data_IF_978987941732
#
_entry.id   IF_978987941732
#
_cell.length_a   1.000
_cell.length_b   1.000
_cell.length_c   1.000
_cell.angle_alpha   90.00
_cell.angle_beta   90.00
_cell.angle_gamma   90.00
#
_symmetry.space_group_name_H-M   'P 1'
#
loop_
_entity.id
_entity.type
_entity.pdbx_description
1 polymer ?
#
# COMPACT_ATOMS: atom_id res chain seq x y z
N UNK A 1 -5.22 -2.90 -40.25
CA UNK A 1 -5.19 -2.24 -38.90
C UNK A 1 -6.40 -2.32 -38.24
N UNK A 2 -7.07 -3.22 -37.70
CA UNK A 2 -8.45 -3.27 -37.42
C UNK A 2 -8.62 -1.91 -36.48
N UNK A 3 -8.86 -1.12 -36.90
CA UNK A 3 -9.58 -0.19 -35.72
C UNK A 3 -10.59 -0.34 -34.29
N UNK A 4 -9.87 -1.49 -33.92
CA UNK A 4 -10.70 -1.74 -31.98
C UNK A 4 -10.69 -0.38 -31.66
N UNK A 5 -11.83 -0.12 -31.70
CA UNK A 5 -11.92 1.13 -30.24
C UNK A 5 -10.96 0.70 -28.74
N UNK A 6 -10.46 1.84 -28.19
CA UNK A 6 -9.59 1.68 -27.09
C UNK A 6 -10.74 0.93 -26.46
N UNK A 7 -9.89 0.13 -25.11
CA UNK A 7 -10.31 -0.69 -23.71
C UNK A 7 -10.52 0.06 -22.77
N UNK A 8 -11.88 0.32 -22.79
CA UNK A 8 -12.69 1.13 -21.26
C UNK A 8 -12.22 0.34 -20.31
N UNK A 9 -11.79 1.02 -18.97
CA UNK A 9 -11.74 0.37 -17.73
C UNK A 9 -11.94 1.26 -16.79
N UNK A 10 -13.53 0.38 -15.81
CA UNK A 10 -13.80 0.95 -14.91
C UNK A 10 -13.02 0.42 -13.35
N UNK A 11 -11.89 1.49 -12.69
CA UNK A 11 -12.21 0.72 -11.13
C UNK A 11 -12.93 1.41 -10.41
N UNK A 12 -13.07 0.48 -9.31
CA UNK A 12 -13.59 0.69 -7.78
C UNK A 12 -12.95 1.20 -6.74
N UNK A 13 -13.04 2.05 -6.27
CA UNK A 13 -12.07 2.19 -5.16
C UNK A 13 -12.66 2.73 -3.81
N UNK A 14 -12.61 1.82 -2.90
CA UNK A 14 -13.32 2.01 -1.31
C UNK A 14 -13.34 3.18 -0.86
N UNK A 15 -11.91 4.28 -0.60
CA UNK A 15 -11.58 5.53 -0.17
C UNK A 15 -11.27 6.13 -1.34
N UNK A 16 -10.82 7.05 -0.88
CA UNK A 16 -10.09 8.39 -1.50
C UNK A 16 -9.02 9.02 -1.37
N UNK A 17 -8.40 8.63 0.02
CA UNK A 17 -7.41 9.63 0.86
C UNK A 17 -5.69 8.95 0.84
N UNK A 18 -5.27 9.19 1.12
CA UNK A 18 -3.98 8.89 1.29
C UNK A 18 -3.10 7.66 2.62
N UNK A 19 -3.51 6.31 1.52
CA UNK A 19 -3.38 5.03 2.15
C UNK A 19 -3.07 4.24 1.21
N UNK A 20 -2.61 2.94 1.68
CA UNK A 20 -2.08 1.93 0.48
C UNK A 20 -2.59 1.84 -0.71
N UNK A 21 -3.90 1.05 -0.19
CA UNK A 21 -4.18 0.89 -1.65
C UNK A 21 -5.28 1.49 -2.65
N UNK A 22 -5.54 3.09 -2.37
CA UNK A 22 -5.84 4.31 -3.44
C UNK A 22 -4.58 5.19 -3.61
N UNK A 23 -3.62 4.88 -2.96
CA UNK A 23 -2.19 5.43 -3.85
C UNK A 23 -1.90 4.49 -4.67
N UNK A 24 -1.70 2.60 -4.84
CA UNK A 24 -1.59 1.94 -5.58
C UNK A 24 -2.66 2.34 -6.82
N UNK A 25 -3.64 2.15 -6.37
CA UNK A 25 -5.07 2.31 -7.86
C UNK A 25 -4.61 3.72 -8.52
N UNK A 26 -4.26 4.67 -7.67
CA UNK A 26 -3.34 6.39 -7.96
C UNK A 26 -2.64 5.83 -9.30
N UNK A 27 -1.53 5.07 -8.58
CA UNK A 27 -0.36 5.12 -9.64
C UNK A 27 -0.68 3.97 -10.89
N UNK A 28 -1.44 3.06 -10.46
CA UNK A 28 -1.82 2.17 -12.16
C UNK A 28 -2.65 2.93 -13.06
N UNK A 29 -3.54 3.50 -12.59
CA UNK A 29 -4.93 4.62 -13.47
C UNK A 29 -4.27 5.72 -14.06
N UNK A 30 -2.91 5.79 -13.27
CA UNK A 30 -2.32 7.09 -14.07
C UNK A 30 -1.33 6.40 -14.78
N UNK A 31 -0.70 5.79 -15.01
CA UNK A 31 0.22 4.66 -15.70
C UNK A 31 -0.40 4.43 -17.01
N UNK A 32 -2.08 3.43 -16.84
CA UNK A 32 -2.71 3.46 -17.98
C UNK A 32 -3.48 4.50 -18.66
N UNK A 33 -3.61 6.09 -18.10
CA UNK A 33 -4.01 7.13 -18.80
C UNK A 33 -3.03 7.45 -19.63
N UNK A 34 -0.95 7.52 -19.52
CA UNK A 34 -0.27 8.33 -19.81
C UNK A 34 -0.24 7.12 -21.08
N UNK A 35 -0.22 6.00 -20.98
CA UNK A 35 -0.26 4.58 -21.97
C UNK A 35 -1.44 4.63 -22.80
N UNK A 36 -2.26 5.73 -22.83
CA UNK A 36 -3.44 5.67 -23.67
C UNK A 36 -4.72 5.01 -23.85
N UNK A 37 -4.77 4.57 -22.26
CA UNK A 37 -5.84 3.41 -21.36
C UNK A 37 -7.07 4.35 -21.24
N UNK A 38 -8.34 4.24 -22.01
CA UNK A 38 -9.48 4.30 -21.65
C UNK A 38 -9.61 3.93 -19.81
N UNK A 39 -9.41 4.78 -18.69
CA UNK A 39 -10.04 4.31 -17.67
C UNK A 39 -10.86 5.59 -16.83
N UNK A 40 -11.66 5.07 -15.62
CA UNK A 40 -12.47 5.46 -15.46
C UNK A 40 -12.23 4.93 -13.54
N UNK A 41 -12.93 5.74 -12.63
CA UNK A 41 -12.72 5.42 -11.34
C UNK A 41 -14.39 5.93 -10.81
N UNK A 42 -14.54 4.61 -10.28
CA UNK A 42 -15.79 4.96 -9.15
C UNK A 42 -15.57 4.81 -7.66
N UNK A 43 -15.84 6.31 -6.95
CA UNK A 43 -15.62 6.19 -5.75
C UNK A 43 -16.67 6.51 -4.79
N UNK A 44 -16.62 6.74 -3.67
CA UNK A 44 -17.49 6.35 -2.61
C UNK A 44 -18.45 8.54 -3.18
N UNK A 45 -19.65 8.61 -2.99
CA UNK A 45 -20.29 9.16 -2.53
C UNK A 45 -19.72 10.63 -1.49
N UNK A 46 -18.85 11.67 -2.09
CA UNK A 46 -18.91 13.15 -0.97
C UNK A 46 -19.57 13.00 0.49
N UNK A 47 -19.42 12.67 1.78
CA UNK A 47 -20.14 12.50 3.12
C UNK A 47 -20.85 14.38 2.73
N UNK A 48 -19.75 15.26 2.64
CA UNK A 48 -19.79 16.57 2.61
C UNK A 48 -19.17 17.01 1.03
N UNK A 49 -18.91 18.48 0.38
CA UNK A 49 -19.30 18.71 -0.54
C UNK A 49 -17.30 18.78 -1.02
N UNK A 50 -16.72 17.75 -0.51
CA UNK A 50 -14.89 17.52 -0.29
C UNK A 50 -15.06 16.44 -0.52
N UNK A 51 -14.45 16.05 -2.34
CA UNK A 51 -13.76 14.85 -2.92
C UNK A 51 -12.48 14.68 -1.82
N UNK A 52 -12.26 13.56 -1.89
CA UNK A 52 -10.79 13.17 -1.03
C UNK A 52 -9.72 13.32 -1.91
N UNK A 53 -8.67 13.49 -1.29
CA UNK A 53 -7.10 13.94 -2.34
C UNK A 53 -7.25 12.70 -3.44
N UNK A 54 -7.05 11.87 -3.21
CA UNK A 54 -6.46 11.07 -3.92
C UNK A 54 -8.21 11.20 -5.67
N UNK A 55 -9.38 11.42 -5.33
CA UNK A 55 -10.18 11.99 -6.45
C UNK A 55 -9.53 13.21 -7.33
N UNK A 56 -9.23 14.47 -6.47
CA UNK A 56 -8.59 15.28 -7.06
C UNK A 56 -7.38 15.15 -7.62
N UNK A 57 -6.46 14.32 -7.60
CA UNK A 57 -5.22 13.69 -8.00
C UNK A 57 -5.48 12.81 -9.31
N UNK A 58 -6.81 12.15 -9.58
CA UNK A 58 -7.59 11.61 -10.39
C UNK A 58 -7.68 12.66 -11.44
N UNK A 59 -8.88 13.72 -11.38
CA UNK A 59 -8.99 14.34 -11.80
C UNK A 59 -7.86 15.54 -12.33
N UNK A 60 -7.10 15.76 -11.57
CA UNK A 60 -5.77 16.54 -12.05
C UNK A 60 -4.94 15.83 -13.21
N UNK A 61 -5.04 14.34 -13.53
CA UNK A 61 -4.77 13.60 -14.33
C UNK A 61 -5.80 13.42 -15.55
N UNK A 62 -7.00 13.90 -15.48
CA UNK A 62 -8.25 13.71 -16.53
C UNK A 62 -8.78 12.21 -16.71
N UNK A 63 -8.97 11.65 -15.21
CA UNK A 63 -9.72 10.48 -15.66
C UNK A 63 -10.66 10.81 -14.84
N UNK A 64 -12.08 10.31 -15.66
CA UNK A 64 -13.42 10.84 -15.20
C UNK A 64 -13.68 9.90 -13.55
N UNK A 65 -14.79 10.39 -12.99
CA UNK A 65 -14.74 10.18 -12.13
C UNK A 65 -16.31 9.60 -11.61
N UNK A 66 -16.79 8.60 -10.74
CA UNK A 66 -18.02 8.19 -10.35
C UNK A 66 -18.36 8.40 -9.60
N UNK A 67 -18.90 9.34 -8.30
CA UNK A 67 -19.02 8.90 -7.03
C UNK A 67 -20.74 8.51 -6.99
N UNK A 68 -20.54 7.00 -6.53
CA UNK A 68 -21.83 6.21 -6.84
C UNK A 68 -21.96 5.36 -6.05
N UNK A 69 -20.81 5.38 -5.01
CA UNK A 69 -20.74 4.04 -3.91
C UNK A 69 -21.27 4.78 -2.67
N UNK A 70 -22.21 4.30 -2.20
CA UNK A 70 -22.33 4.69 -0.90
C UNK A 70 -22.05 3.55 0.23
N UNK A 71 -20.75 3.65 0.77
CA UNK A 71 -20.66 2.46 2.20
C UNK A 71 -21.21 2.51 3.40
N UNK A 72 -22.23 3.81 3.52
CA UNK A 72 -22.78 3.55 4.83
C UNK A 72 -24.70 2.58 4.74
N UNK A 73 -24.71 2.51 3.24
CA UNK A 73 -25.97 1.94 2.90
C UNK A 73 -25.83 0.68 1.98
N UNK A 74 -26.81 -0.49 1.68
CA UNK A 74 -26.84 -1.45 0.66
C UNK A 74 -26.52 -1.29 0.12
N UNK A 75 -25.58 -1.55 -1.24
CA UNK A 75 -25.07 -1.47 -2.70
C UNK A 75 -26.11 -1.58 -3.43
N UNK A 76 -26.23 -0.68 -4.04
CA UNK A 76 -27.29 -0.13 -5.21
C UNK A 76 -26.98 -1.28 -6.71
N UNK A 77 -27.34 -2.41 -6.55
CA UNK A 77 -26.10 -3.27 -7.80
C UNK A 77 -27.07 -2.88 -9.39
N UNK A 78 -28.35 -2.07 -9.22
CA UNK A 78 -28.52 -1.84 -10.45
C UNK A 78 -28.40 -0.40 -11.11
N UNK A 79 -27.75 0.57 -10.13
CA UNK A 79 -27.02 1.34 -10.48
C UNK A 79 -25.61 1.02 -10.70
N UNK A 80 -25.03 0.29 -10.29
CA UNK A 80 -23.78 -0.23 -10.49
C UNK A 80 -23.40 -1.29 -12.08
N UNK A 81 -24.52 -2.30 -11.73
CA UNK A 81 -24.93 -2.65 -13.03
C UNK A 81 -24.72 -1.41 -14.40
N UNK A 82 -25.63 -0.63 -14.08
CA UNK A 82 -26.04 0.20 -15.44
C UNK A 82 -24.53 0.67 -15.79
N UNK A 83 -23.77 1.36 -14.61
CA UNK A 83 -22.63 1.67 -14.81
C UNK A 83 -21.28 1.07 -15.47
N UNK A 84 -21.47 0.23 -14.86
CA UNK A 84 -20.50 -1.34 -15.40
C UNK A 84 -20.73 -1.62 -16.98
N UNK A 85 -21.82 -1.52 -17.06
CA UNK A 85 -22.48 -1.73 -18.67
C UNK A 85 -21.58 -1.18 -19.98
N UNK A 86 -20.99 0.19 -18.93
CA UNK A 86 -20.81 1.35 -20.36
C UNK A 86 -18.81 0.96 -20.50
N UNK A 87 -18.44 -0.23 -20.02
CA UNK A 87 -16.90 -0.23 -19.97
C UNK A 87 -16.91 -2.35 -20.80
N UNK A 88 -15.75 -2.15 -20.73
CA UNK A 88 -15.33 -3.66 -21.35
C UNK A 88 -14.39 -4.17 -19.97
N UNK A 89 -13.83 -3.47 -19.27
CA UNK A 89 -13.84 -4.44 -18.24
C UNK A 89 -13.88 -3.72 -17.07
N UNK A 90 -14.39 -4.39 -15.64
CA UNK A 90 -14.38 -3.68 -14.30
C UNK A 90 -13.01 -3.96 -13.39
N UNK A 91 -12.30 -3.42 -12.68
CA UNK A 91 -11.42 -3.61 -11.59
C UNK A 91 -11.82 -2.95 -10.46
N UNK A 92 -12.24 -4.23 -9.66
CA UNK A 92 -12.28 -4.26 -8.04
C UNK A 92 -11.28 -3.96 -7.85
N UNK A 93 -11.26 -2.82 -6.67
CA UNK A 93 -10.00 -2.24 -5.70
C UNK A 93 -10.23 -2.37 -4.47
N UNK A 94 -9.64 -4.00 -3.78
CA UNK A 94 -9.74 -4.23 -2.01
C UNK A 94 -11.28 -4.95 -1.91
N UNK A 95 -11.00 -5.85 -0.84
CA UNK A 95 -12.08 -6.35 -0.82
C UNK A 95 -13.22 -6.59 -0.38
N UNK A 96 -13.15 -5.42 -0.12
CA UNK A 96 -14.39 -4.42 0.36
C UNK A 96 -15.43 -4.11 -0.93
N UNK A 97 -15.17 -4.40 -1.92
CA UNK A 97 -15.78 -4.28 -3.43
C UNK A 97 -16.71 -5.13 -4.20
N UNK A 98 -16.88 -6.09 -3.00
CA UNK A 98 -17.63 -7.41 -3.77
C UNK A 98 -18.97 -6.92 -4.32
N UNK A 99 -19.50 -5.96 -4.14
CA UNK A 99 -20.85 -5.16 -4.99
C UNK A 99 -20.20 -5.07 -6.35
N UNK A 100 -18.99 -4.46 -6.77
CA UNK A 100 -18.90 -4.23 -8.11
C UNK A 100 -18.01 -5.19 -9.02
N UNK A 101 -18.02 -6.56 -8.10
CA UNK A 101 -17.48 -7.91 -8.84
C UNK A 101 -19.08 -8.45 -9.45
N UNK A 102 -19.72 -8.07 -8.21
CA UNK A 102 -20.96 -9.03 -8.49
C UNK A 102 -22.01 -8.57 -9.44
N UNK A 103 -22.12 -6.74 -9.81
CA UNK A 103 -22.74 -6.00 -10.32
C UNK A 103 -22.24 -6.25 -11.53
N UNK A 104 -20.57 -6.54 -11.89
CA UNK A 104 -20.29 -6.52 -13.38
C UNK A 104 -20.45 -8.08 -14.14
N UNK A 105 -20.37 -9.14 -13.33
CA UNK A 105 -21.28 -10.27 -13.09
C UNK A 105 -22.19 -10.75 -13.70
N UNK A 106 -23.49 -9.76 -12.99
CA UNK A 106 -24.25 -9.85 -13.38
C UNK A 106 -25.27 -9.04 -14.39
N UNK A 107 -24.06 -8.53 -15.07
CA UNK A 107 -24.01 -7.68 -16.68
C UNK A 107 -23.28 -8.09 -18.03
N UNK A 108 -22.29 -9.68 -17.51
CA UNK A 108 -21.45 -9.99 -18.28
C UNK A 108 -19.94 -9.47 -18.79
N UNK A 109 -19.47 -8.84 -17.69
CA UNK A 109 -18.89 -7.93 -17.94
C UNK A 109 -17.54 -8.25 -17.30
N UNK A 110 -16.49 -8.43 -17.71
CA UNK A 110 -15.46 -9.23 -16.96
C UNK A 110 -14.61 -8.31 -16.17
N UNK A 111 -14.46 -9.00 -15.03
CA UNK A 111 -14.28 -8.66 -13.66
C UNK A 111 -12.72 -8.70 -13.01
N UNK A 112 -11.61 -8.07 -12.60
CA UNK A 112 -10.58 -8.48 -12.26
C UNK A 112 -10.72 -7.65 -10.65
N UNK A 113 -10.66 -8.60 -9.94
CA UNK A 113 -10.53 -8.35 -8.44
C UNK A 113 -9.10 -8.61 -8.03
N UNK A 114 -8.55 -6.97 -7.04
CA UNK A 114 -7.45 -7.00 -7.36
C UNK A 114 -7.48 -6.37 -5.30
N UNK A 115 -7.32 -7.47 -4.91
CA UNK A 115 -7.35 -7.84 -3.74
C UNK A 115 -5.94 -7.69 -2.66
N UNK A 116 -5.82 -6.10 -1.48
CA UNK A 116 -5.01 -5.73 -1.03
C UNK A 116 -4.94 -6.24 1.07
N UNK A 117 -5.59 -6.56 1.30
CA UNK A 117 -6.13 -7.45 2.49
C UNK A 117 -5.36 -8.90 2.69
N UNK A 118 -4.72 -9.01 3.75
CA UNK A 118 -4.32 -10.15 4.62
C UNK A 118 -5.09 -10.72 5.53
N UNK A 119 -4.60 -10.58 6.75
CA UNK A 119 -5.40 -11.11 7.82
C UNK A 119 -6.61 -10.78 7.87
N UNK A 120 -6.68 -9.26 7.76
CA UNK A 120 -7.81 -8.16 7.87
C UNK A 120 -9.12 -8.99 7.40
N UNK A 121 -9.13 -9.74 5.98
CA UNK A 121 -9.52 -10.63 5.20
C UNK A 121 -10.81 -11.40 6.26
N UNK A 122 -9.98 -12.32 7.14
CA UNK A 122 -11.21 -12.88 7.98
C UNK A 122 -12.24 -12.26 8.68
N UNK A 123 -11.80 -11.01 9.55
CA UNK A 123 -12.60 -9.74 9.99
C UNK A 123 -13.55 -9.60 8.67
N UNK A 124 -13.88 -8.93 7.47
CA UNK A 124 -14.53 -8.53 6.25
C UNK A 124 -15.06 -9.54 6.08
N UNK A 125 -14.58 -10.74 5.58
CA UNK A 125 -15.83 -11.53 5.47
C UNK A 125 -16.84 -12.26 6.75
N UNK A 126 -16.55 -11.88 7.31
CA UNK A 126 -17.12 -12.46 8.82
C UNK A 126 -18.58 -10.93 9.06
N UNK A 127 -18.47 -9.78 8.79
CA UNK A 127 -18.71 -8.45 8.41
C UNK A 127 -19.96 -8.49 7.55
N UNK A 128 -19.12 -9.03 6.29
CA UNK A 128 -19.57 -8.68 4.63
C UNK A 128 -19.96 -10.20 4.63
N UNK A 129 -20.46 -11.04 4.69
CA UNK A 129 -20.64 -12.76 4.00
C UNK A 129 -21.12 -12.73 2.77
N UNK A 130 -21.33 -11.41 2.26
CA UNK A 130 -21.52 -11.63 0.70
C UNK A 130 -20.08 -11.73 0.12
N UNK A 131 -18.66 -10.92 0.49
CA UNK A 131 -18.13 -11.44 -0.21
C UNK A 131 -17.74 -12.67 -0.44
N UNK A 132 -17.69 -14.03 0.41
CA UNK A 132 -17.28 -15.05 -0.23
C UNK A 132 -17.88 -15.38 -1.38
N UNK A 133 -19.11 -15.86 -1.36
CA UNK A 133 -19.35 -16.08 -2.94
C UNK A 133 -19.11 -14.98 -3.59
N UNK A 134 -18.96 -14.36 -3.70
CA UNK A 134 -18.64 -13.08 -5.02
C UNK A 134 -17.13 -13.51 -5.25
N UNK A 135 -15.98 -14.07 -4.44
CA UNK A 135 -15.02 -14.62 -5.04
C UNK A 135 -15.10 -15.41 -6.40
N UNK A 136 -16.24 -16.13 -6.17
CA UNK A 136 -16.36 -17.10 -7.44
C UNK A 136 -16.93 -16.55 -8.91
N UNK A 137 -17.18 -15.27 -8.40
CA UNK A 137 -18.00 -14.24 -9.55
C UNK A 137 -16.78 -13.80 -10.51
N UNK A 138 -15.51 -13.27 -9.43
CA UNK A 138 -14.77 -12.51 -10.18
C UNK A 138 -14.01 -13.59 -11.94
N UNK A 139 -13.37 -13.41 -12.56
CA UNK A 139 -12.81 -13.73 -13.61
C UNK A 139 -11.35 -14.05 -13.30
N UNK A 140 -10.52 -13.27 -12.58
CA UNK A 140 -9.57 -13.32 -12.24
C UNK A 140 -9.53 -12.60 -10.90
N UNK A 141 -9.00 -13.33 -9.81
CA UNK A 141 -8.03 -12.79 -8.24
C UNK A 141 -6.54 -12.50 -8.69
N UNK A 142 -6.55 -11.17 -8.26
CA UNK A 142 -5.30 -10.62 -7.97
C UNK A 142 -4.43 -10.32 -6.86
N UNK A 143 -3.47 -11.32 -6.07
CA UNK A 143 -2.97 -10.49 -5.03
C UNK A 143 -1.59 -10.09 -5.13
N UNK A 144 -0.78 -9.24 -4.55
CA UNK A 144 -0.10 -7.97 -4.42
C UNK A 144 1.05 -9.75 -4.00
N UNK A 145 1.29 -10.87 -3.39
CA UNK A 145 1.97 -11.03 -2.82
C UNK A 145 1.42 -12.80 -2.51
N UNK A 146 2.52 -13.58 -2.73
CA UNK A 146 1.90 -15.15 -2.76
C UNK A 146 1.46 -15.72 -1.54
N UNK A 147 2.10 -14.70 -0.60
CA UNK A 147 1.27 -15.45 0.98
C UNK A 147 -0.05 -14.98 1.09
N UNK A 148 -0.13 -13.30 0.80
CA UNK A 148 -2.06 -13.26 0.65
C UNK A 148 -2.46 -14.33 -0.50
N UNK A 149 -2.16 -14.90 -1.74
CA UNK A 149 -2.68 -15.48 -2.77
C UNK A 149 -2.98 -16.98 -1.87
N UNK A 150 -1.93 -17.88 -0.76
CA UNK A 150 -2.35 -18.59 -0.33
C UNK A 150 -3.37 -18.45 0.62
N UNK A 151 -3.69 -17.43 1.15
CA UNK A 151 -5.34 -17.24 2.32
C UNK A 151 -6.01 -17.56 1.60
N UNK A 152 -6.32 -16.90 0.36
CA UNK A 152 -7.28 -17.13 -0.24
C UNK A 152 -7.77 -18.41 -1.35
N UNK A 153 -6.65 -18.98 -0.88
CA UNK A 153 -6.62 -20.22 -2.44
C UNK A 153 -7.47 -21.15 -1.49
N UNK A 154 -7.46 -20.83 0.27
CA UNK A 154 -8.51 -22.01 0.88
C UNK A 154 -9.76 -21.57 0.94
N UNK A 155 -10.25 -19.94 -0.02
CA UNK A 155 -11.87 -19.53 0.39
C UNK A 155 -12.28 -19.72 -1.20
N UNK A 156 -11.66 -19.69 -2.20
CA UNK A 156 -12.32 -19.89 -3.51
C UNK A 156 -11.21 -21.17 -4.45
N UNK A 157 -12.15 -21.34 -5.58
CA UNK A 157 -11.25 -22.53 -6.29
C UNK A 157 -10.50 -21.84 -7.71
N UNK A 158 -10.83 -20.63 -7.55
CA UNK A 158 -10.66 -19.21 -9.14
C UNK A 158 -9.25 -19.10 -8.88
N UNK A 159 -8.53 -18.76 -10.60
CA UNK A 159 -7.49 -18.27 -10.27
C UNK A 159 -7.09 -17.14 -9.67
N UNK A 160 -5.90 -17.16 -9.25
CA UNK A 160 -5.25 -15.91 -8.38
C UNK A 160 -4.07 -16.10 -9.06
N UNK A 161 -3.92 -14.62 -10.05
CA UNK A 161 -2.44 -14.15 -10.00
C UNK A 161 -1.99 -13.58 -9.03
N UNK A 162 -0.38 -13.85 -8.65
CA UNK A 162 0.28 -12.74 -7.89
C UNK A 162 1.04 -11.86 -8.85
N UNK A 163 0.64 -10.77 -8.68
CA UNK A 163 0.63 -9.59 -9.56
C UNK A 163 1.51 -8.08 -8.46
N UNK A 164 2.82 -8.65 -8.11
CA UNK A 164 3.32 -7.42 -6.95
C UNK A 164 2.89 -5.71 -7.46
N UNK A 165 2.84 -5.27 -6.21
CA UNK A 165 3.01 -3.73 -6.76
C UNK A 165 3.70 -2.86 -7.17
N UNK A 166 3.26 -1.84 -7.99
CA UNK A 166 4.67 -1.00 -8.54
C UNK A 166 4.08 0.48 -8.47
N UNK A 167 5.30 0.95 -8.17
CA UNK A 167 4.91 3.00 -7.77
C UNK A 167 5.83 3.14 -8.77
N UNK A 168 5.60 4.61 -8.91
CA UNK A 168 6.59 5.24 -9.93
C UNK A 168 7.96 5.48 -9.09
N UNK A 169 8.98 5.53 -9.55
CA UNK A 169 10.56 5.90 -9.19
C UNK A 169 10.36 7.42 -8.19
N UNK A 170 10.27 7.48 -6.59
CA UNK A 170 10.44 8.50 -5.98
C UNK A 170 11.93 9.64 -6.80
N UNK A 171 11.30 10.73 -6.38
CA UNK A 171 11.75 11.63 -7.14
C UNK A 171 11.30 12.94 -5.89
N UNK A 172 12.53 13.41 -5.05
CA UNK A 172 12.70 13.97 -4.85
C UNK A 172 13.62 14.96 -4.81
N UNK A 173 13.59 16.14 -5.07
CA UNK A 173 15.01 17.50 -5.64
C UNK A 173 15.73 16.97 -4.26
N UNK A 174 17.04 16.90 -4.71
CA UNK A 174 18.30 16.94 -3.93
C UNK A 174 18.12 17.98 -3.29
N UNK A 175 17.47 17.77 -1.72
CA UNK A 175 17.67 18.68 -0.87
C UNK A 175 19.28 18.28 -0.66
N UNK A 176 20.33 19.26 -0.40
CA UNK A 176 21.48 19.68 -0.20
C UNK A 176 21.54 18.13 0.75
N UNK A 177 22.62 17.38 0.76
CA UNK A 177 22.57 16.53 1.72
C UNK A 177 22.76 16.62 3.47
N UNK A 178 21.77 16.71 4.19
CA UNK A 178 21.24 17.04 5.21
C UNK A 178 22.67 17.96 6.14
N UNK A 179 23.02 18.75 6.03
CA UNK A 179 24.67 18.93 5.97
C UNK A 179 24.85 18.31 7.29
N UNK A 180 25.65 17.51 7.44
CA UNK A 180 26.54 17.04 8.29
C UNK A 180 25.85 16.97 9.30
N UNK A 181 24.68 15.67 9.40
CA UNK A 181 24.22 15.56 10.60
C UNK A 181 24.69 14.70 11.61
N UNK A 182 24.84 14.91 12.60
CA UNK A 182 25.94 13.97 13.38
C UNK A 182 24.38 12.94 13.92
N UNK A 183 23.17 13.03 13.39
CA UNK A 183 22.06 12.21 13.86
C UNK A 183 21.56 10.94 12.39
N UNK A 184 21.38 9.69 13.32
CA UNK A 184 21.02 8.72 12.01
C UNK A 184 19.42 8.91 12.54
N UNK A 185 18.64 9.31 11.04
CA UNK A 185 17.27 9.25 11.27
C UNK A 185 16.28 8.29 11.08
N UNK A 186 15.47 7.98 11.77
CA UNK A 186 14.63 6.62 12.11
C UNK A 186 13.45 6.89 11.35
N UNK A 187 12.88 6.79 9.97
CA UNK A 187 11.24 6.83 10.23
C UNK A 187 10.54 6.02 10.17
N UNK A 188 9.26 6.15 11.26
CA UNK A 188 8.26 5.06 10.81
C UNK A 188 6.80 5.91 10.13
N UNK A 189 6.52 5.47 8.99
CA UNK A 189 5.34 5.81 8.24
C UNK A 189 3.93 5.23 8.63
N UNK A 190 3.10 5.34 9.08
CA UNK A 190 1.70 4.68 9.19
C UNK A 190 0.59 5.39 10.18
N UNK A 191 -0.44 4.83 9.91
CA UNK A 191 -1.47 4.79 10.52
C UNK A 191 -1.27 4.54 12.40
N UNK A 192 -1.39 5.76 13.34
CA UNK A 192 -1.72 5.57 14.62
C UNK A 192 -2.66 4.34 14.87
N UNK A 193 -2.04 3.07 15.05
CA UNK A 193 -3.07 2.37 15.08
C UNK A 193 -2.60 1.06 16.02
N UNK A 194 -2.80 -0.53 16.50
CA UNK A 194 -1.81 -1.31 17.06
C UNK A 194 -1.46 -2.25 16.16
N UNK A 195 -2.25 -2.66 14.59
CA UNK A 195 -1.83 -3.08 13.96
C UNK A 195 -0.54 -2.47 13.27
N UNK A 196 0.00 -1.68 13.41
CA UNK A 196 1.05 -0.79 12.76
C UNK A 196 2.33 -1.02 13.97
N UNK A 197 1.69 -1.14 15.12
CA UNK A 197 2.73 -1.69 16.24
C UNK A 197 4.30 -0.54 16.29
N UNK A 198 3.64 0.41 16.79
CA UNK A 198 4.22 1.91 17.31
C UNK A 198 4.54 1.71 18.83
N UNK A 199 3.96 0.48 19.22
CA UNK A 199 3.82 0.21 20.71
C UNK A 199 5.20 -0.30 21.05
N UNK A 200 5.80 -1.31 20.20
CA UNK A 200 6.58 -2.15 19.65
C UNK A 200 8.41 -1.42 19.50
N UNK A 201 7.88 0.01 18.44
CA UNK A 201 9.10 0.42 18.11
C UNK A 201 9.34 1.33 18.86
N UNK A 202 8.08 2.26 19.85
CA UNK A 202 8.79 2.23 21.86
C UNK A 202 9.37 1.72 21.89
N UNK A 203 9.03 0.45 22.93
CA UNK A 203 9.82 -0.43 23.56
C UNK A 203 11.04 -0.69 22.77
N UNK A 204 11.28 -1.04 21.83
CA UNK A 204 12.90 -1.02 21.32
C UNK A 204 13.45 0.10 21.76
N UNK A 205 12.96 1.34 21.13
CA UNK A 205 13.94 2.22 21.09
C UNK A 205 14.10 2.38 23.12
N UNK A 206 13.33 2.15 23.89
CA UNK A 206 13.63 2.39 25.20
C UNK A 206 14.96 1.32 25.26
N UNK A 207 15.12 0.28 24.88
CA UNK A 207 16.22 -0.48 25.03
C UNK A 207 17.36 0.07 24.92
N UNK A 208 17.36 0.44 23.33
CA UNK A 208 18.62 1.15 23.29
C UNK A 208 19.38 2.24 24.22
N UNK A 209 20.79 1.89 24.59
CA UNK A 209 21.24 2.42 25.66
C UNK A 209 21.05 3.84 25.71
N UNK A 210 21.54 4.59 26.53
CA UNK A 210 21.85 6.35 26.50
C UNK A 210 22.58 6.92 25.65
N UNK A 211 23.57 6.29 25.21
CA UNK A 211 24.58 6.75 24.54
C UNK A 211 24.17 6.38 22.84
N UNK A 212 23.22 6.01 22.75
CA UNK A 212 22.19 6.43 20.96
C UNK A 212 21.68 7.92 20.89
N UNK A 213 21.28 8.18 22.27
CA UNK A 213 20.25 9.20 22.25
C UNK A 213 20.83 10.62 21.73
N UNK A 214 22.05 11.11 21.87
CA UNK A 214 22.67 12.52 21.02
C UNK A 214 23.41 11.91 19.24
N UNK A 215 22.91 10.76 19.17
CA UNK A 215 23.00 9.98 17.43
C UNK A 215 21.88 9.95 17.27
N UNK A 216 21.14 10.01 17.57
CA UNK A 216 19.64 9.28 16.70
C UNK A 216 18.51 10.11 16.60
N UNK A 217 17.33 10.23 15.99
CA UNK A 217 16.15 10.33 16.02
C UNK A 217 15.95 9.86 15.49
N UNK A 218 14.34 9.63 16.31
CA UNK A 218 13.21 8.27 15.96
C UNK A 218 11.97 9.20 15.58
N UNK A 219 11.63 8.84 14.27
CA UNK A 219 10.19 10.05 14.12
C UNK A 219 9.12 8.93 13.69
N UNK A 220 8.20 9.16 14.29
CA UNK A 220 6.39 8.68 13.70
C UNK A 220 5.70 9.21 13.31
N UNK A 221 4.91 9.14 11.98
CA UNK A 221 4.10 10.03 11.48
C UNK A 221 2.72 9.18 10.79
N UNK A 222 1.71 9.99 10.62
CA UNK A 222 0.66 9.28 10.10
C UNK A 222 -0.63 9.87 10.98
N UNK A 223 -2.01 9.40 10.52
CA UNK A 223 -3.08 9.66 10.68
C UNK A 223 -3.53 8.89 11.80
N UNK A 224 -4.15 9.23 13.07
CA UNK A 224 -4.48 8.76 14.52
C UNK A 224 -5.53 7.85 14.06
N UNK A 225 -5.80 6.83 14.20
CA UNK A 225 -7.23 5.66 13.74
C UNK A 225 -7.82 5.22 15.18
N UNK A 226 -6.50 4.95 15.80
CA UNK A 226 -6.87 4.72 17.72
C UNK A 226 -6.17 5.99 18.22
N UNK A 227 -7.08 6.46 18.81
CA UNK A 227 -7.16 7.70 19.52
C UNK A 227 -6.65 7.32 21.29
N UNK A 228 -7.23 6.24 21.66
CA UNK A 228 -6.48 5.84 23.02
C UNK A 228 -5.34 4.54 22.61
N UNK A 229 -4.90 4.21 21.74
CA UNK A 229 -3.49 4.04 21.45
C UNK A 229 -2.39 4.85 21.18
N UNK A 230 -2.95 5.90 20.74
CA UNK A 230 -2.00 7.20 20.15
C UNK A 230 -1.50 7.98 21.84
N UNK A 231 -2.83 8.41 22.38
CA UNK A 231 -2.74 8.75 23.53
C UNK A 231 -1.21 7.50 24.80
N UNK A 232 -1.52 6.90 24.66
CA UNK A 232 -0.31 5.86 24.94
C UNK A 232 0.85 5.96 25.05
N UNK A 233 0.88 5.86 23.81
CA UNK A 233 2.65 6.29 22.46
C UNK A 233 2.96 7.87 22.95
N UNK A 234 1.97 8.98 22.77
CA UNK A 234 2.30 10.29 23.26
C UNK A 234 2.88 10.25 24.44
N UNK A 235 2.58 9.61 26.12
CA UNK A 235 2.48 9.39 27.45
C UNK A 235 3.90 8.69 27.38
N UNK A 236 4.11 8.04 26.56
CA UNK A 236 5.76 7.10 26.32
C UNK A 236 6.94 7.54 25.95
N UNK A 237 6.21 8.48 24.48
CA UNK A 237 7.37 9.04 24.02
C UNK A 237 8.00 10.80 24.75
N UNK A 238 7.03 11.27 25.55
CA UNK A 238 7.30 12.39 26.28
C UNK A 238 8.61 11.79 27.26
N UNK A 239 8.78 11.12 27.34
CA UNK A 239 10.05 10.81 28.21
C UNK A 239 11.20 10.44 26.99
N UNK A 240 11.35 10.39 26.10
CA UNK A 240 11.97 9.63 25.33
C UNK A 240 12.54 10.89 24.23
N UNK A 241 13.92 11.92 24.43
CA UNK A 241 13.86 13.51 24.18
C UNK A 241 13.96 13.27 22.17
N UNK A 242 14.48 12.17 22.14
CA UNK A 242 15.03 11.83 20.93
C UNK A 242 13.94 11.25 19.76
N UNK A 243 12.78 11.31 20.48
CA UNK A 243 11.38 10.38 19.79
C UNK A 243 10.61 11.71 19.39
N UNK A 244 9.99 11.48 18.32
CA UNK A 244 8.94 12.53 17.61
C UNK A 244 7.72 11.95 16.81
N UNK A 245 6.36 12.55 17.85
CA UNK A 245 5.23 12.14 17.03
C UNK A 245 4.61 13.22 16.31
N UNK A 246 4.71 12.77 14.97
CA UNK A 246 3.61 13.95 13.97
C UNK A 246 2.56 13.54 13.22
N UNK A 247 1.50 14.16 13.36
CA UNK A 247 0.18 13.93 12.90
C UNK A 247 0.23 13.66 11.35
N UNK A 248 -0.95 12.88 10.54
CA UNK A 248 -0.62 12.81 9.49
C UNK A 248 0.15 13.51 8.51
N UNK A 249 1.30 13.22 7.54
CA UNK A 249 1.69 14.17 6.52
C UNK A 249 0.86 14.23 4.89
N UNK A 250 1.03 15.01 4.26
CA UNK A 250 0.50 15.12 3.13
C UNK A 250 1.50 14.11 2.51
N UNK A 251 1.14 13.70 1.04
CA UNK A 251 1.92 12.41 0.20
C UNK A 251 3.15 13.63 0.27
N UNK A 252 3.67 14.62 -0.58
CA UNK A 252 4.58 15.10 -0.77
C UNK A 252 6.12 15.08 0.42
N UNK A 253 5.36 15.72 1.88
CA UNK A 253 5.66 15.80 2.69
C UNK A 253 6.44 14.12 3.42
N UNK A 254 5.81 13.03 3.26
CA UNK A 254 5.92 11.72 4.03
C UNK A 254 7.58 11.06 2.87
N UNK A 255 6.99 11.65 1.48
CA UNK A 255 8.23 11.66 0.37
C UNK A 255 9.77 12.26 0.81
N UNK A 256 9.23 13.67 1.38
CA UNK A 256 10.53 14.13 2.10
C UNK A 256 11.23 13.85 3.35
N UNK A 257 10.38 13.51 4.04
CA UNK A 257 10.44 12.53 5.10
C UNK A 257 10.85 11.09 4.94
N UNK A 258 10.93 10.68 4.14
CA UNK A 258 11.29 9.44 3.63
C UNK A 258 12.89 9.84 2.96
N UNK A 259 12.83 10.60 1.92
CA UNK A 259 14.12 11.26 1.96
C UNK A 259 15.25 11.36 2.75
N UNK A 260 14.39 12.49 3.62
CA UNK A 260 15.48 12.71 5.10
C UNK A 260 15.76 11.66 5.95
N UNK A 261 14.94 10.90 5.75
CA UNK A 261 15.54 9.69 6.61
C UNK A 261 16.74 8.43 6.33
N UNK A 262 17.38 7.99 6.98
CA UNK A 262 18.63 7.24 6.78
C UNK A 262 18.07 5.70 6.81
N UNK A 263 16.78 5.82 7.64
CA UNK A 263 16.38 4.22 7.90
C UNK A 263 14.88 4.03 7.67
N UNK A 264 13.95 3.46 6.92
CA UNK A 264 12.25 2.93 7.46
C UNK A 264 12.66 2.26 7.93
N UNK A 265 11.68 2.74 9.18
CA UNK A 265 11.38 1.39 10.30
C UNK A 265 9.76 0.91 9.79
N UNK A 266 9.73 -0.67 10.06
CA UNK A 266 7.77 -0.91 9.49
C UNK A 266 8.12 -2.07 10.55
N UNK A 267 7.43 -1.89 12.18
CA UNK A 267 7.37 -2.68 12.95
C UNK A 267 5.85 -3.25 12.92
N UNK A 268 5.31 -3.04 11.79
CA UNK A 268 4.02 -3.91 12.03
C UNK A 268 3.89 -5.32 12.21
N UNK A 269 2.23 -5.71 12.60
CA UNK A 269 2.06 -6.95 13.19
C UNK A 269 1.61 -7.82 12.42
N UNK A 270 0.56 -7.02 11.37
CA UNK A 270 -0.04 -7.44 9.90
C UNK A 270 0.34 -6.53 9.25
N UNK A 271 0.94 -6.78 7.50
CA UNK A 271 0.55 -6.30 6.21
C UNK A 271 0.56 -6.76 5.11
N UNK A 272 0.08 -6.38 3.97
CA UNK A 272 0.08 -6.99 2.72
C UNK A 272 1.60 -6.97 2.02
N UNK A 273 1.82 -5.72 1.83
CA UNK A 273 3.70 -5.17 1.14
C UNK A 273 3.25 -3.49 1.00
N UNK A 274 3.89 -3.05 2.58
CA UNK A 274 3.73 -1.59 2.39
C UNK A 274 4.53 -0.66 1.44
N UNK A 275 3.35 0.36 0.84
CA UNK A 275 3.78 1.49 -0.18
C UNK A 275 5.08 2.28 0.70
N UNK A 276 4.96 2.22 1.99
CA UNK A 276 5.98 3.17 2.18
C UNK A 276 7.61 2.52 2.27
N UNK A 277 7.75 1.48 2.46
CA UNK A 277 8.71 0.22 1.97
C UNK A 277 9.17 0.15 0.75
N UNK A 278 8.43 0.60 -0.59
CA UNK A 278 8.59 0.44 -1.59
C UNK A 278 8.91 1.65 -2.14
N UNK A 279 8.86 2.66 -1.35
CA UNK A 279 8.71 4.18 -1.68
C UNK A 279 10.47 3.99 -0.89
N UNK A 280 10.76 3.94 0.09
CA UNK A 280 12.05 3.89 0.57
C UNK A 280 13.28 3.04 -0.21
N UNK A 281 12.94 2.13 -0.70
CA UNK A 281 13.28 1.23 -1.73
C UNK A 281 14.09 1.65 -2.51
N UNK A 282 13.12 2.59 -3.23
CA UNK A 282 13.18 3.35 -3.97
C UNK A 282 13.99 4.09 -4.09
N UNK A 283 13.71 5.39 -2.90
CA UNK A 283 15.01 6.25 -2.44
C UNK A 283 16.55 5.56 -1.80
N UNK A 284 16.47 4.38 -1.79
CA UNK A 284 17.64 3.69 -1.35
C UNK A 284 18.07 3.78 -0.14
N UNK A 285 16.67 3.07 1.00
CA UNK A 285 17.07 3.87 2.55
C UNK A 285 16.99 2.24 2.78
N UNK A 286 17.76 2.05 3.64
CA UNK A 286 17.74 0.73 4.94
C UNK A 286 16.37 0.61 5.56
N UNK A 287 16.11 -0.43 5.34
CA UNK A 287 15.00 -0.67 5.96
C UNK A 287 14.88 -1.96 6.93
N UNK A 288 14.36 -1.59 8.90
CA UNK A 288 14.23 -2.11 8.99
C UNK A 288 12.74 -2.52 9.74
N UNK A 289 12.38 -4.37 9.47
CA UNK A 289 10.88 -4.27 9.32
C UNK A 289 10.91 -5.89 9.90
N UNK A 290 9.14 -5.77 10.58
CA UNK A 290 8.94 -7.26 10.75
C UNK A 290 8.75 -7.89 9.84
N UNK A 291 8.98 -9.23 10.17
CA UNK A 291 8.86 -10.58 8.87
C UNK A 291 7.06 -10.91 8.73
N UNK A 292 6.40 -9.96 8.39
CA UNK A 292 4.67 -9.73 8.28
C UNK A 292 4.19 -10.27 6.83
N UNK A 293 3.40 -10.67 6.44
CA UNK A 293 2.94 -10.78 4.93
C UNK A 293 3.35 -11.10 4.07
N UNK A 294 3.79 -10.82 3.00
CA UNK A 294 4.73 -10.93 1.74
C UNK A 294 6.35 -9.71 1.81
N UNK A 295 6.37 -9.25 2.87
CA UNK A 295 7.74 -8.66 3.13
C UNK A 295 8.58 -9.33 2.73
N UNK A 296 9.17 -10.49 3.59
CA UNK A 296 9.57 -11.69 3.11
C UNK A 296 10.07 -11.91 2.06
N UNK A 297 8.94 -12.08 0.73
CA UNK A 297 9.56 -12.79 -0.43
C UNK A 297 10.28 -11.80 -1.18
N UNK A 298 10.69 -10.25 -0.84
CA UNK A 298 11.54 -9.02 -1.80
C UNK A 298 12.77 -8.99 -0.35
N UNK A 299 12.22 -9.11 0.58
CA UNK A 299 13.57 -8.51 1.77
C UNK A 299 14.11 -9.94 2.70
N UNK A 300 15.53 -9.76 2.51
CA UNK A 300 16.25 -10.62 2.98
C UNK A 300 17.11 -10.16 3.90
N UNK A 301 16.88 -10.70 5.26
CA UNK A 301 17.83 -10.37 6.74
C UNK A 301 19.23 -10.27 6.24
N UNK A 302 20.14 -8.94 6.38
CA UNK A 302 21.48 -8.73 6.31
C UNK A 302 21.87 -8.41 4.86
N UNK A 303 20.74 -8.45 4.03
CA UNK A 303 21.24 -7.80 2.31
C UNK A 303 20.42 -7.26 2.55
N UNK A 304 19.69 -6.76 1.77
CA UNK A 304 18.92 -5.51 1.61
C UNK A 304 17.58 -4.77 2.61
N UNK A 305 17.86 -5.77 4.09
CA UNK A 305 16.64 -5.04 5.20
C UNK A 305 17.33 -5.78 6.30
N UNK A 306 17.22 -5.13 7.47
CA UNK A 306 16.92 -6.18 8.45
C UNK A 306 15.47 -6.40 8.89
N UNK A 307 15.41 -7.59 9.27
CA UNK A 307 14.45 -8.65 9.38
C UNK A 307 14.15 -9.47 10.47
N UNK A 308 13.13 -8.52 11.64
CA UNK A 308 13.32 -9.03 12.73
C UNK A 308 11.39 -9.97 12.96
N UNK A 309 11.15 -10.64 13.77
CA UNK A 309 9.47 -11.93 14.01
C UNK A 309 8.98 -10.31 14.68
N UNK A 310 7.89 -10.82 14.51
CA UNK A 310 6.82 -9.80 14.84
C UNK A 310 6.63 -10.18 16.42
N UNK A 311 6.29 -8.81 17.24
CA UNK A 311 6.00 -9.09 18.38
C UNK A 311 7.37 -8.89 19.08
N UNK A 312 8.17 -8.40 18.34
CA UNK A 312 9.68 -8.95 19.34
C UNK A 312 10.53 -7.30 19.28
N UNK A 313 10.21 -6.69 20.29
CA UNK A 313 11.23 -5.37 20.55
C UNK A 313 12.50 -5.51 21.12
N UNK A 314 13.14 -6.83 21.63
CA UNK A 314 14.26 -7.17 21.75
C UNK A 314 14.91 -7.02 20.24
N UNK A 315 14.19 -7.74 19.37
CA UNK A 315 15.47 -8.12 18.14
C UNK A 315 15.24 -6.86 17.35
N UNK A 316 13.96 -6.05 17.42
CA UNK A 316 13.85 -4.74 16.78
C UNK A 316 14.89 -3.64 17.11
N UNK A 317 15.00 -4.03 18.79
CA UNK A 317 16.35 -2.93 19.33
C UNK A 317 17.52 -3.21 18.79
N UNK A 318 17.97 -4.35 19.04
CA UNK A 318 19.29 -5.28 17.99
C UNK A 318 19.16 -4.65 16.86
N UNK A 319 18.28 -4.56 16.05
CA UNK A 319 18.39 -4.24 14.01
C UNK A 319 18.47 -3.20 13.82
N UNK A 320 17.81 -2.07 15.10
CA UNK A 320 18.34 -0.51 15.28
C UNK A 320 19.37 -0.55 15.61
N UNK A 321 19.83 -0.98 16.86
CA UNK A 321 21.09 -0.94 17.01
C UNK A 321 22.89 -0.89 16.12
N UNK A 322 22.26 -2.16 15.53
CA UNK A 322 23.32 -2.67 14.26
C UNK A 322 23.05 -1.08 13.14
N UNK A 323 22.26 -0.92 12.80
CA UNK A 323 21.94 0.54 11.95
C UNK A 323 22.60 1.78 12.60
N UNK A 324 22.94 1.53 14.09
CA UNK A 324 23.69 2.78 14.71
C UNK A 324 25.31 2.51 14.49
N UNK A 325 25.72 1.42 14.78
CA UNK A 325 27.06 1.07 15.74
C UNK A 325 27.84 0.31 13.97
N UNK A 326 27.25 0.01 13.01
CA UNK A 326 27.47 -0.83 12.52
C UNK A 326 28.19 -0.17 10.71
N UNK A 327 28.92 0.58 10.71
CA UNK A 327 29.70 1.56 9.59
C UNK A 327 29.57 0.95 8.34
N UNK A 328 28.34 1.64 7.50
CA UNK A 328 28.52 1.38 5.96
C UNK A 328 27.28 0.22 6.00
N UNK A 329 26.59 -0.29 6.90
CA UNK A 329 25.39 -0.94 7.06
C UNK A 329 24.22 -0.48 6.12
N UNK A 330 24.03 0.69 6.94
CA UNK A 330 23.07 1.53 5.92
C UNK A 330 22.58 1.97 4.52
N UNK A 331 24.20 1.99 4.02
CA UNK A 331 24.72 2.49 3.08
C UNK A 331 24.57 1.23 2.23
N UNK A 332 24.66 0.20 2.77
CA UNK A 332 25.08 -1.07 1.75
C UNK A 332 23.27 -1.75 1.63
N UNK A 333 22.85 -1.88 2.96
CA UNK A 333 20.89 -2.26 2.67
C UNK A 333 20.28 -1.19 1.95
N UNK A 334 20.46 0.05 1.86
CA UNK A 334 19.71 1.03 1.25
C UNK A 334 20.10 0.77 -0.19
N UNK A 335 21.20 0.33 -0.70
CA UNK A 335 21.82 0.27 -2.00
C UNK A 335 21.45 -1.29 -3.10
N UNK A 336 20.86 -2.22 -2.12
CA UNK A 336 20.57 -3.72 -2.35
C UNK A 336 18.97 -2.98 -2.54
N UNK A 337 18.31 -2.38 -1.54
CA UNK A 337 16.87 -2.49 -1.36
C UNK A 337 16.44 -1.65 -2.99
N UNK A 338 17.23 -0.59 -3.49
CA UNK A 338 17.04 0.29 -4.54
C UNK A 338 17.15 -0.84 -5.75
N UNK A 339 18.37 -1.46 -5.94
CA UNK A 339 18.31 -2.97 -6.28
C UNK A 339 16.83 -3.69 -6.83
N UNK A 340 16.67 -3.96 -5.49
CA UNK A 340 15.70 -5.28 -5.47
C UNK A 340 13.85 -4.22 -6.19
N UNK A 341 13.71 -2.92 -6.01
CA UNK A 341 13.13 -1.88 -6.13
C UNK A 341 13.44 -1.93 -8.00
N UNK A 342 14.06 -1.97 -8.45
CA UNK A 342 14.45 -1.46 -9.34
C UNK A 342 13.92 -2.57 -10.55
N UNK A 343 14.25 -3.70 -10.31
CA UNK A 343 14.13 -5.13 -10.54
C UNK A 343 12.53 -5.24 -10.54
N UNK A 344 11.97 -5.05 -10.04
CA UNK A 344 10.74 -6.30 -9.22
C UNK A 344 8.80 -5.13 -9.07
N UNK A 345 9.71 -3.54 -8.77
CA UNK A 345 8.19 -2.70 -8.30
C UNK A 345 7.89 -1.41 -8.75
N UNK A 346 8.36 -1.42 -10.33
CA UNK A 346 8.27 -0.45 -11.22
C UNK A 346 7.31 -0.45 -11.61
N UNK A 347 6.63 1.07 -11.77
CA UNK A 347 5.61 0.92 -11.99
C UNK A 347 4.71 1.01 -13.40
N UNK A 348 6.16 1.09 -14.20
CA UNK A 348 5.96 0.07 -16.22
C UNK A 348 5.88 -1.18 -16.13
N UNK A 349 6.34 -1.78 -14.88
CA UNK A 349 6.16 -3.93 -15.03
C UNK A 349 4.84 -3.37 -14.27
N UNK A 350 4.25 -2.92 -13.24
CA UNK A 350 2.99 -3.12 -13.08
C UNK A 350 1.93 -2.77 -14.30
N UNK A 351 2.25 -1.92 -14.54
CA UNK A 351 1.25 -1.31 -15.69
C UNK A 351 1.33 -2.42 -17.22
N UNK A 352 2.33 -2.71 -17.87
CA UNK A 352 2.56 -3.71 -18.36
C UNK A 352 1.66 -5.32 -18.29
N UNK A 353 1.84 -5.67 -17.09
CA UNK A 353 1.77 -7.13 -16.24
C UNK A 353 -0.25 -7.09 -16.19
N UNK A 354 -0.76 -5.76 -15.72
CA UNK A 354 -2.05 -5.62 -15.88
C UNK A 354 -2.58 -5.17 -17.30
N UNK A 355 -1.93 -5.16 -18.09
CA UNK A 355 -2.29 -4.56 -19.75
C UNK A 355 -2.70 -6.16 -20.25
N UNK A 356 -2.09 -6.73 -20.20
CA UNK A 356 -1.45 -8.21 -20.39
C UNK A 356 -2.71 -8.92 -19.93
N UNK A 357 -2.48 -8.48 -18.21
CA UNK A 357 -3.93 -8.95 -17.94
C UNK A 357 -5.62 -9.21 -18.41
N UNK A 358 -5.82 -7.53 -18.52
CA UNK A 358 -6.82 -6.98 -18.94
C UNK A 358 -7.34 -7.76 -20.71
N UNK A 359 -6.19 -7.83 -21.28
CA UNK A 359 -6.59 -8.30 -22.54
C UNK A 359 -6.65 -10.20 -22.67
N UNK A 360 -6.29 -10.61 -21.62
CA UNK A 360 -6.27 -11.86 -21.30
C UNK A 360 -8.23 -12.27 -21.21
N UNK A 361 -8.47 -11.38 -20.05
CA UNK A 361 -9.94 -11.86 -19.42
C UNK A 361 -10.56 -11.42 -20.39
N UNK A 362 -10.23 -10.09 -21.13
CA UNK A 362 -11.62 -9.67 -22.26
C UNK A 362 -11.58 -10.14 -23.61
N UNK A 363 -10.76 -11.41 -23.81
CA UNK A 363 -10.60 -12.51 -24.91
C UNK A 363 -11.04 -13.92 -24.34
N UNK A 364 -10.85 -13.97 -23.22
CA UNK A 364 -12.18 -15.55 -22.85
C UNK A 364 -13.37 -15.47 -22.74
N UNK A 365 -13.90 -14.34 -22.92
CA UNK A 365 -15.29 -14.17 -23.08
C UNK A 365 -16.00 -13.75 -24.97
N UNK A 366 -15.45 -13.84 -25.42
CA UNK A 366 -15.61 -13.61 -26.99
C UNK A 366 -15.72 -15.73 -27.31
N UNK A 367 -14.86 -16.12 -26.22
CA UNK A 367 -15.35 -17.69 -26.84
C UNK A 367 -16.64 -17.96 -26.44
#
# INVERSE_FOLDING_TARGET
MTNQSPVRVLFFAHETTWSGAPIQLLHLVGWLKRNGREVAVAVPKPEKAESGPISDELRRIGVEIFPVLDLSAPPDLAELGALCARFHVVVANTLVMWAAVRAAHEQGIPAVWYIHESLVAHHLIAHFPEIKPALDLADVLIMPTRRTAQLYATLTDRPIEVVPYGIPGVRVAPEKPAGDSAHIRFLLLGTYEPRKGQDLYLQAIAQLGPATRPRTIFQMAGRILDRPFYERLAQQAAQMPNVELRDALGHEEALEASAAANVLVCSSRDETMPIAILEAMSLGKAIVTTNVGGVAEWLCDGVNSLLVPPENSLALAEALGRCIDEPGLIASLGGNARRTFSENFSIDRLGERFTGLIARVRKDQVR
#
